data_IF_122383296724
#
_entry.id   IF_122383296724
#
_cell.length_a   1.000
_cell.length_b   1.000
_cell.length_c   1.000
_cell.angle_alpha   90.00
_cell.angle_beta   90.00
_cell.angle_gamma   90.00
#
_symmetry.space_group_name_H-M   'P 1'
#
loop_
_entity.id
_entity.type
_entity.pdbx_description
1 polymer ?
#
# COMPACT_ATOMS: atom_id res chain seq x y z
N UNK A 1 -22.31 -21.35 9.82
CA UNK A 1 -21.45 -20.43 8.89
C UNK A 1 -20.36 -20.96 8.07
N UNK A 2 -20.94 -20.77 6.68
CA UNK A 2 -19.64 -20.75 5.68
C UNK A 2 -18.38 -20.13 6.08
N UNK A 3 -17.47 -21.11 6.58
CA UNK A 3 -15.81 -21.09 5.53
C UNK A 3 -15.54 -20.52 4.61
N UNK A 4 -15.31 -19.44 4.55
CA UNK A 4 -14.74 -19.14 3.24
C UNK A 4 -13.54 -19.33 3.02
N UNK A 5 -13.84 -20.96 2.20
CA UNK A 5 -12.29 -21.50 1.49
C UNK A 5 -11.44 -20.97 0.84
N UNK A 6 -11.92 -19.04 0.36
CA UNK A 6 -10.75 -18.66 -0.59
C UNK A 6 -9.92 -17.69 0.03
N UNK A 7 -8.73 -17.23 -0.84
CA UNK A 7 -7.62 -16.06 -0.38
C UNK A 7 -8.66 -15.05 -0.14
N UNK A 8 -8.03 -14.44 0.55
CA UNK A 8 -8.38 -12.94 1.49
C UNK A 8 -7.41 -11.76 0.22
N UNK A 9 -8.03 -10.58 0.20
CA UNK A 9 -7.10 -9.83 -0.45
C UNK A 9 -8.09 -8.33 -0.10
N UNK A 10 -6.82 -7.40 0.62
CA UNK A 10 -6.71 -6.24 1.06
C UNK A 10 -6.20 -5.13 -0.14
N UNK A 11 -6.99 -4.96 -1.05
CA UNK A 11 -6.21 -3.82 -1.91
C UNK A 11 -6.64 -2.00 -0.91
N UNK A 12 -5.26 -1.62 -1.14
CA UNK A 12 -5.07 -0.46 -0.65
C UNK A 12 -4.43 0.48 -1.91
N UNK A 13 -5.12 1.79 -1.73
CA UNK A 13 -4.59 3.18 -3.00
C UNK A 13 -4.41 3.82 -1.62
N UNK A 14 -3.51 5.13 -2.49
CA UNK A 14 -3.62 6.07 -2.14
C UNK A 14 -4.22 7.03 -3.45
N UNK A 15 -4.47 8.24 -3.03
CA UNK A 15 -5.52 9.28 -4.17
C UNK A 15 -5.47 10.63 -3.20
N UNK A 16 -4.89 11.74 -4.62
CA UNK A 16 -6.14 13.06 -4.07
C UNK A 16 -7.65 13.13 -3.99
N UNK A 17 -8.18 13.55 -3.52
CA UNK A 17 -9.87 14.34 -3.20
C UNK A 17 -9.86 14.02 -4.38
N UNK A 18 -9.72 14.01 -5.54
CA UNK A 18 -10.48 14.38 -7.22
C UNK A 18 -10.06 12.62 -7.64
N UNK A 19 -9.51 11.83 -7.24
CA UNK A 19 -9.15 10.55 -7.27
C UNK A 19 -7.93 9.93 -8.48
N UNK A 20 -6.44 11.06 -8.01
CA UNK A 20 -5.68 10.86 -8.79
C UNK A 20 -4.47 10.40 -7.87
N UNK A 21 -3.95 9.22 -8.63
CA UNK A 21 -2.79 8.68 -7.70
C UNK A 21 -1.34 9.14 -8.28
N UNK A 22 -1.43 9.93 -8.89
CA UNK A 22 0.15 10.68 -9.52
C UNK A 22 -0.17 12.27 -10.60
N UNK A 23 0.23 12.79 -10.69
CA UNK A 23 0.48 14.10 -11.23
C UNK A 23 0.27 13.17 -13.32
N UNK A 24 -0.28 14.24 -14.18
CA UNK A 24 -0.34 13.79 -15.39
C UNK A 24 1.84 13.91 -16.11
N UNK A 25 2.63 14.47 -14.95
CA UNK A 25 3.87 13.94 -15.18
C UNK A 25 4.61 12.64 -14.52
N UNK A 26 3.65 12.16 -13.46
CA UNK A 26 4.14 11.32 -13.23
C UNK A 26 4.19 10.97 -11.51
N UNK A 27 4.50 12.48 -11.26
CA UNK A 27 4.53 12.61 -9.59
C UNK A 27 3.69 12.20 -8.76
N UNK A 28 4.20 10.88 -7.80
CA UNK A 28 3.82 10.21 -6.97
C UNK A 28 3.28 10.40 -5.30
N UNK A 29 4.60 11.02 -5.34
CA UNK A 29 5.22 11.22 -3.97
C UNK A 29 4.73 11.75 -3.09
N UNK A 30 4.45 11.36 -1.86
CA UNK A 30 3.52 11.94 -0.81
C UNK A 30 2.26 12.52 -1.12
N UNK A 31 1.20 11.64 -1.75
CA UNK A 31 0.13 12.25 -1.72
C UNK A 31 -1.04 12.43 -0.55
N UNK A 32 -0.76 10.73 0.35
CA UNK A 32 -0.99 10.66 2.03
C UNK A 32 0.33 11.28 2.53
N UNK A 33 -0.38 11.78 4.07
CA UNK A 33 0.52 12.14 5.11
C UNK A 33 1.08 11.47 5.91
N UNK A 34 2.34 11.52 6.99
CA UNK A 34 2.52 9.70 8.46
C UNK A 34 1.44 9.28 8.46
N UNK A 35 0.34 9.69 8.56
CA UNK A 35 -0.31 8.58 9.89
C UNK A 35 -0.67 7.66 8.74
N UNK A 36 -1.42 8.43 7.18
CA UNK A 36 -1.62 6.80 6.27
C UNK A 36 -0.69 6.33 6.09
N UNK A 37 0.27 6.30 5.99
CA UNK A 37 1.96 5.45 5.61
C UNK A 37 1.90 4.66 6.49
N UNK A 38 1.57 5.20 8.03
CA UNK A 38 1.91 4.04 9.28
C UNK A 38 0.71 3.05 9.02
N UNK A 39 -0.34 3.40 8.86
CA UNK A 39 -1.96 2.22 8.63
C UNK A 39 -0.96 1.04 7.25
N UNK A 40 -0.35 2.16 6.77
CA UNK A 40 -0.18 0.96 4.67
C UNK A 40 0.89 -0.30 5.48
N UNK A 41 1.95 0.78 6.84
CA UNK A 41 2.72 -0.47 7.40
C UNK A 41 2.22 -1.12 8.04
N UNK A 42 1.02 -1.19 9.02
CA UNK A 42 0.21 -2.11 9.90
C UNK A 42 -0.37 -2.78 8.71
N UNK A 43 -1.03 -2.43 7.58
CA UNK A 43 -1.39 -3.72 6.56
C UNK A 43 -0.78 -4.29 6.26
N UNK A 44 0.61 -4.09 5.77
CA UNK A 44 1.64 -4.63 5.31
C UNK A 44 2.33 -6.36 6.52
N UNK A 45 2.09 -5.77 7.92
CA UNK A 45 2.05 -6.28 8.88
C UNK A 45 1.33 -7.45 9.07
N UNK A 46 -0.36 -7.35 8.63
CA UNK A 46 -1.15 -8.00 9.19
C UNK A 46 -1.12 -8.92 7.92
N UNK A 47 -1.18 -8.83 6.71
CA UNK A 47 -0.65 -9.63 5.43
C UNK A 47 0.48 -10.34 5.37
N UNK A 48 -0.03 -11.65 4.74
CA UNK A 48 1.14 -12.84 4.33
C UNK A 48 2.15 -12.15 3.33
N UNK A 49 1.60 -11.76 1.82
CA UNK A 49 2.16 -11.61 1.58
C UNK A 49 1.61 -10.04 0.72
N UNK A 50 2.52 -9.04 -0.38
CA UNK A 50 2.17 -7.71 -0.86
C UNK A 50 2.50 -8.04 -2.44
N UNK A 51 1.75 -7.36 -3.28
CA UNK A 51 1.50 -7.36 -4.51
C UNK A 51 1.57 -6.18 -5.23
N UNK A 52 2.13 -5.81 -6.00
CA UNK A 52 2.38 -5.12 -7.03
C UNK A 52 2.49 -5.28 -8.67
N UNK A 53 1.77 -4.05 -9.49
CA UNK A 53 2.75 -4.61 -10.71
C UNK A 53 4.33 -3.95 -10.96
N UNK A 54 4.97 -4.46 -12.50
CA UNK A 54 6.49 -4.23 -12.30
C UNK A 54 6.12 -2.84 -12.73
N UNK A 55 5.48 -1.77 -13.37
CA UNK A 55 5.53 -0.54 -13.41
C UNK A 55 5.65 0.62 -11.96
N UNK A 56 5.17 -0.42 -10.96
CA UNK A 56 5.30 0.50 -9.49
C UNK A 56 6.56 -0.17 -9.21
N UNK A 57 7.72 -0.88 -9.58
CA UNK A 57 8.90 -1.16 -9.22
C UNK A 57 9.82 -0.30 -10.01
N UNK A 58 9.35 0.13 -11.42
CA UNK A 58 9.91 0.47 -12.29
C UNK A 58 10.10 2.09 -11.75
N UNK A 59 9.05 2.85 -11.46
CA UNK A 59 8.86 3.95 -10.93
C UNK A 59 8.86 4.61 -9.83
N UNK A 60 8.78 3.65 -8.58
CA UNK A 60 8.91 4.23 -7.32
C UNK A 60 10.08 3.82 -6.48
N UNK A 61 11.11 2.66 -7.12
CA UNK A 61 11.69 1.59 -5.97
C UNK A 61 11.52 1.09 -4.80
N UNK A 62 10.11 0.87 -4.66
CA UNK A 62 9.71 0.53 -3.40
C UNK A 62 10.43 -0.36 -2.41
N UNK A 63 10.80 -0.27 -1.52
CA UNK A 63 11.53 -1.66 -0.65
C UNK A 63 10.36 -2.60 -0.16
N UNK A 64 9.36 -1.85 0.12
CA UNK A 64 7.87 -2.59 0.34
C UNK A 64 7.98 -3.42 2.14
N UNK A 65 8.93 -3.34 2.71
CA UNK A 65 9.09 -4.25 4.30
C UNK A 65 8.10 -3.13 5.05
N UNK A 66 7.93 -3.63 6.02
CA UNK A 66 7.31 -3.53 7.44
C UNK A 66 8.17 -2.48 7.93
N UNK A 67 8.11 -1.28 8.70
CA UNK A 67 9.02 -0.41 8.86
C UNK A 67 7.93 0.75 10.24
N UNK A 68 8.61 0.77 11.52
CA UNK A 68 8.09 1.95 12.35
C UNK A 68 7.04 0.91 12.76
N UNK A 69 6.54 -0.19 13.18
CA UNK A 69 5.50 -1.03 13.65
C UNK A 69 6.19 -1.67 14.99
N UNK A 70 5.87 -1.11 16.21
CA UNK A 70 5.90 -1.83 17.44
C UNK A 70 5.90 -3.76 17.05
N UNK A 71 6.85 -3.97 17.49
CA UNK A 71 6.27 -5.91 17.43
C UNK A 71 5.26 -5.85 18.82
N UNK A 72 4.03 -6.54 18.53
CA UNK A 72 3.41 -7.31 19.80
C UNK A 72 4.19 -8.86 19.89
#
# INVERSE_FOLDING_TARGET
MKQSTGITVTLKAAASVDGKIATGTGHSKWVTGDVARRKAHQLRHENDAILVGINTILTDDPGLTVRGIEKG
#
